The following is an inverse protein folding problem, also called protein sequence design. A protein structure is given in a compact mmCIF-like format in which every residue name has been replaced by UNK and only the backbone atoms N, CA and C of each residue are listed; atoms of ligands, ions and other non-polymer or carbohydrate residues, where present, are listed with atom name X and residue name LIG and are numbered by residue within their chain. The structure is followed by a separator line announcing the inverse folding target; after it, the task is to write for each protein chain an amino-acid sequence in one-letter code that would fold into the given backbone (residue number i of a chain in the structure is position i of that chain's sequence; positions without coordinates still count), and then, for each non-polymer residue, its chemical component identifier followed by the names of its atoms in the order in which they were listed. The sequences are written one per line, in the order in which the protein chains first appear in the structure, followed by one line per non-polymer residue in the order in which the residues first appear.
data_IF_804451267403
#
_entry.id   IF_804451267403
#
_cell.length_a   1.000
_cell.length_b   1.000
_cell.length_c   1.000
_cell.angle_alpha   90.00
_cell.angle_beta   90.00
_cell.angle_gamma   90.00
#
_symmetry.space_group_name_H-M   'P 1'
#
loop_
_entity.id
_entity.type
_entity.pdbx_description
1 polymer ?
#
# COMPACT_ATOMS: atom_id res chain seq x y z
N UNK A 1 24.09 0.12 4.03
CA UNK A 1 24.14 2.04 2.82
C UNK A 1 24.07 2.79 3.69
N UNK A 2 25.47 3.91 3.48
CA UNK A 2 25.33 4.99 4.38
C UNK A 2 24.60 6.47 3.79
N UNK A 3 23.56 7.11 4.75
CA UNK A 3 23.51 8.24 4.01
C UNK A 3 23.32 9.22 4.82
N UNK A 4 23.63 10.55 4.10
CA UNK A 4 24.18 11.72 5.21
C UNK A 4 22.73 12.41 5.05
N UNK A 5 22.17 13.35 5.72
CA UNK A 5 20.91 14.41 6.23
C UNK A 5 21.67 15.30 6.48
N UNK A 6 21.17 16.48 6.08
CA UNK A 6 21.03 17.99 6.48
C UNK A 6 19.80 18.53 7.03
N UNK A 7 19.76 18.70 8.53
CA UNK A 7 18.81 18.69 9.13
C UNK A 7 18.56 20.08 10.03
N UNK A 8 17.20 20.50 10.47
CA UNK A 8 17.65 21.82 11.18
C UNK A 8 18.23 21.29 12.98
N UNK A 9 19.01 22.08 13.47
CA UNK A 9 19.52 21.60 14.90
C UNK A 9 18.68 22.11 15.86
N UNK A 10 17.24 22.86 16.25
CA UNK A 10 16.35 22.81 16.75
C UNK A 10 16.08 21.50 16.51
N UNK A 11 15.29 20.64 15.62
CA UNK A 11 14.63 19.53 15.07
C UNK A 11 15.97 18.55 15.76
N UNK A 12 17.01 18.04 15.29
CA UNK A 12 18.14 17.54 15.96
C UNK A 12 17.81 17.18 17.63
N UNK A 13 17.73 18.75 18.16
CA UNK A 13 17.74 18.52 19.87
C UNK A 13 16.69 18.14 20.39
N UNK A 14 15.47 18.73 19.66
CA UNK A 14 14.00 17.93 20.04
C UNK A 14 14.01 16.41 20.09
N UNK A 15 14.30 15.85 18.88
CA UNK A 15 14.80 14.16 18.63
C UNK A 15 15.53 14.06 19.73
N UNK A 16 16.68 14.33 19.96
CA UNK A 16 17.84 13.86 20.73
C UNK A 16 17.18 13.79 21.98
N UNK A 17 16.44 14.39 22.87
CA UNK A 17 15.49 14.26 23.85
C UNK A 17 14.22 12.92 23.59
N UNK A 18 13.65 12.96 23.12
CA UNK A 18 12.70 11.38 22.67
C UNK A 18 13.78 10.32 22.48
N UNK A 19 14.93 10.92 21.76
CA UNK A 19 15.51 8.94 21.80
C UNK A 19 16.68 8.71 23.15
N UNK A 20 16.51 9.40 24.02
CA UNK A 20 16.95 9.79 25.52
C UNK A 20 15.69 9.13 26.25
N UNK A 21 14.74 10.10 26.42
CA UNK A 21 13.74 9.08 26.93
C UNK A 21 12.85 7.69 26.46
N UNK A 22 13.33 7.53 25.22
CA UNK A 22 12.65 5.91 25.28
C UNK A 22 14.36 5.11 24.52
N UNK A 23 15.21 5.16 25.57
CA UNK A 23 16.39 4.92 25.81
C UNK A 23 17.20 4.21 24.34
N UNK A 24 16.78 4.89 23.46
CA UNK A 24 17.33 4.60 22.44
C UNK A 24 18.46 5.74 21.49
N UNK A 25 18.43 5.78 20.11
CA UNK A 25 19.43 6.37 19.25
C UNK A 25 18.42 6.95 18.18
N UNK A 26 18.77 8.53 17.88
CA UNK A 26 18.16 9.72 16.74
C UNK A 26 18.40 8.54 14.94
N UNK A 27 19.39 7.72 14.74
CA UNK A 27 19.79 6.78 13.62
C UNK A 27 19.11 5.69 13.68
N UNK A 28 18.57 5.09 15.41
CA UNK A 28 17.49 4.04 15.35
C UNK A 28 16.17 4.02 15.42
N UNK A 29 16.15 5.68 15.64
CA UNK A 29 14.50 6.20 14.92
C UNK A 29 14.47 6.40 13.70
N UNK A 30 15.34 7.17 12.82
CA UNK A 30 15.07 7.42 11.42
C UNK A 30 15.09 5.70 10.80
N UNK A 31 15.94 4.99 11.08
CA UNK A 31 16.22 3.57 10.63
C UNK A 31 14.45 2.83 10.89
N UNK A 32 14.03 3.04 11.66
CA UNK A 32 12.54 2.02 12.26
C UNK A 32 11.56 2.93 11.45
N UNK A 33 11.63 4.62 11.02
CA UNK A 33 10.84 4.84 10.52
C UNK A 33 10.50 4.55 9.25
N UNK A 34 11.87 4.96 8.29
CA UNK A 34 12.10 4.12 6.84
C UNK A 34 11.56 2.94 6.40
N UNK A 35 12.15 2.06 7.77
CA UNK A 35 11.60 0.94 7.63
C UNK A 35 10.08 0.56 7.42
N UNK A 36 9.12 1.15 8.83
CA UNK A 36 7.96 1.32 8.87
C UNK A 36 7.11 1.72 7.32
N UNK A 37 7.85 3.02 6.79
CA UNK A 37 7.70 3.44 5.61
C UNK A 37 7.46 2.49 4.52
N UNK A 38 8.57 1.89 4.39
CA UNK A 38 8.91 0.83 3.05
C UNK A 38 7.58 0.22 3.54
N UNK A 39 7.51 -0.85 4.78
CA UNK A 39 6.33 -1.88 4.99
C UNK A 39 5.16 -1.01 4.28
N UNK A 40 4.55 0.02 4.77
CA UNK A 40 3.55 0.56 4.38
C UNK A 40 3.45 0.44 2.98
N UNK A 41 4.18 1.27 2.22
CA UNK A 41 4.30 1.23 1.26
C UNK A 41 4.47 -0.55 0.05
N UNK A 42 4.90 -1.19 0.80
CA UNK A 42 4.81 -2.57 0.09
C UNK A 42 3.11 -3.23 0.08
N UNK A 43 3.08 -3.14 1.32
CA UNK A 43 1.07 -3.19 1.91
C UNK A 43 0.13 -2.58 0.78
N UNK A 44 0.57 -1.09 0.62
CA UNK A 44 0.16 -0.56 -0.07
C UNK A 44 0.20 -0.97 -1.68
N UNK A 45 0.99 -1.01 -1.90
CA UNK A 45 1.43 -1.44 -3.38
C UNK A 45 1.08 -2.92 -3.66
N UNK A 46 0.81 -4.06 -2.95
CA UNK A 46 0.11 -5.00 -3.16
C UNK A 46 -1.18 -4.47 -3.33
N UNK A 47 -1.96 -4.10 -2.87
CA UNK A 47 -3.64 -3.37 -2.82
C UNK A 47 -3.54 -2.73 -4.34
N UNK A 48 -2.52 -1.70 -4.70
CA UNK A 48 -2.45 -1.01 -5.26
C UNK A 48 -2.23 -2.18 -7.10
N UNK A 49 -1.42 -2.60 -6.70
CA UNK A 49 -1.24 -3.73 -8.16
C UNK A 49 -2.10 -4.66 -7.81
N UNK A 50 -2.99 -5.24 -7.09
CA UNK A 50 -4.27 -5.96 -7.43
C UNK A 50 -5.26 -4.82 -7.91
N UNK A 51 -5.63 -3.83 -7.60
CA UNK A 51 -6.25 -2.77 -8.19
C UNK A 51 -6.09 -2.46 -9.49
N UNK A 52 -5.10 -2.22 -9.62
CA UNK A 52 -3.97 -1.92 -10.94
C UNK A 52 -4.50 -3.17 -11.81
N UNK A 53 -4.36 -4.70 -11.69
CA UNK A 53 -4.26 -5.97 -12.30
C UNK A 53 -5.91 -6.14 -12.53
N UNK A 54 -6.63 -5.58 -11.60
CA UNK A 54 -8.55 -5.92 -11.75
C UNK A 54 -9.05 -4.55 -12.46
N UNK A 55 -8.32 -3.48 -12.82
CA UNK A 55 -8.65 -2.56 -13.45
C UNK A 55 -8.49 -2.95 -14.78
N UNK A 56 -7.06 -3.83 -14.78
CA UNK A 56 -6.58 -4.08 -16.41
C UNK A 56 -7.27 -5.30 -16.59
N UNK A 57 -7.85 -6.20 -15.74
CA UNK A 57 -8.90 -7.41 -16.12
C UNK A 57 -10.13 -7.10 -16.66
N UNK A 58 -10.72 -5.83 -15.93
CA UNK A 58 -11.89 -5.04 -16.55
C UNK A 58 -12.10 -4.44 -17.28
N UNK A 59 -10.65 -3.58 -18.26
CA UNK A 59 -10.67 -3.65 -19.73
C UNK A 59 -10.24 -4.58 -20.44
N UNK A 60 -9.47 -5.99 -20.05
CA UNK A 60 -9.25 -7.27 -20.62
C UNK A 60 -10.91 -7.87 -21.75
N UNK A 61 -11.19 -8.14 -20.08
CA UNK A 61 -12.55 -8.57 -20.05
C UNK A 61 -13.77 -7.87 -20.20
N UNK A 62 -13.69 -7.09 -21.60
CA UNK A 62 -15.24 -6.42 -22.05
C UNK A 62 -15.76 -7.41 -22.47
N UNK A 63 -16.52 -8.26 -21.12
CA UNK A 63 -18.10 -8.73 -21.90
C UNK A 63 -18.84 -7.95 -21.92
N UNK A 64 -19.52 -7.70 -23.25
CA UNK A 64 -21.02 -7.17 -23.09
C UNK A 64 -22.06 -8.04 -22.67
N UNK A 65 -22.07 -8.10 -21.57
CA UNK A 65 -23.39 -8.45 -20.90
C UNK A 65 -24.54 -7.61 -21.50
N UNK A 66 -24.66 -7.92 -23.57
CA UNK A 66 -25.50 -7.46 -23.75
C UNK A 66 -27.20 -7.32 -23.14
N UNK A 67 -28.03 -6.92 -23.46
CA UNK A 67 -29.34 -7.26 -23.40
C UNK A 67 -30.11 -8.23 -23.14
N UNK A 68 -29.48 -9.62 -22.47
CA UNK A 68 -29.54 -10.85 -22.63
C UNK A 68 -31.32 -10.60 -21.62
N UNK A 69 -32.06 -10.68 -21.95
CA UNK A 69 -33.52 -10.63 -21.20
C UNK A 69 -33.59 -12.34 -21.00
N UNK A 70 -32.81 -12.67 -20.04
CA UNK A 70 -33.34 -14.17 -19.48
C UNK A 70 -34.76 -14.21 -19.23
N UNK A 71 -35.28 -15.02 -20.21
CA UNK A 71 -36.90 -15.93 -19.79
C UNK A 71 -36.26 -17.01 -19.11
N UNK A 72 -37.28 -17.05 -17.92
CA UNK A 72 -37.04 -17.85 -16.87
C UNK A 72 -37.31 -19.42 -17.01
N UNK A 73 -38.01 -19.56 -18.67
CA UNK A 73 -37.78 -20.84 -19.41
C UNK A 73 -36.06 -20.91 -19.42
N UNK A 74 -35.49 -20.18 -19.71
CA UNK A 74 -33.73 -20.45 -20.14
C UNK A 74 -33.27 -21.10 -18.83
N UNK A 75 -33.70 -21.18 -17.66
CA UNK A 75 -33.14 -21.15 -16.56
C UNK A 75 -33.10 -22.65 -16.41
N UNK A 76 -33.85 -22.93 -16.81
CA UNK A 76 -34.18 -25.08 -16.09
C UNK A 76 -34.08 -25.57 -17.74
N UNK A 77 -32.80 -25.59 -17.53
CA UNK A 77 -32.00 -27.23 -17.93
C UNK A 77 -32.61 -28.32 -16.94
N UNK A 78 -33.47 -29.11 -16.82
CA UNK A 78 -33.89 -30.50 -16.56
C UNK A 78 -33.17 -31.65 -17.34
N UNK A 79 -32.22 -31.75 -16.96
CA UNK A 79 -31.93 -33.30 -17.56
C UNK A 79 -33.39 -34.52 -17.90
#
# INVERSE_FOLDING_TARGET
MNITLSLDDKLVKEIRKVAVDRDTTLTALVRDYLERLAAENAASGRKRREREALERSFKQFQFRIGKRAWKREDLYVRP
#
